data_IF_534175533214
#
_entry.id   IF_534175533214
#
_cell.length_a   1.000
_cell.length_b   1.000
_cell.length_c   1.000
_cell.angle_alpha   90.00
_cell.angle_beta   90.00
_cell.angle_gamma   90.00
#
_symmetry.space_group_name_H-M   'P 1'
#
loop_
_entity.id
_entity.type
_entity.pdbx_description
1 polymer ?
#
# COMPACT_ATOMS: atom_id res chain seq x y z
N UNK A 1 18.35 37.10 14.83
CA UNK A 1 19.05 37.21 13.70
C UNK A 1 17.36 37.35 12.78
N UNK A 2 17.71 38.42 11.75
CA UNK A 2 16.60 38.68 11.30
C UNK A 2 16.21 37.81 9.63
N UNK A 3 15.53 36.53 10.09
CA UNK A 3 14.70 36.31 8.65
C UNK A 3 13.88 36.63 7.83
N UNK A 4 14.35 37.21 6.20
CA UNK A 4 13.20 37.91 5.88
C UNK A 4 11.87 36.57 5.29
N UNK A 5 11.12 36.85 6.09
CA UNK A 5 9.62 36.14 6.55
C UNK A 5 8.77 35.59 7.27
N UNK A 6 7.64 35.47 6.70
CA UNK A 6 6.29 35.58 7.51
C UNK A 6 6.84 35.18 8.78
N UNK A 7 6.52 36.02 9.91
CA UNK A 7 6.43 35.31 11.33
C UNK A 7 6.25 34.19 12.03
N UNK A 8 5.24 33.60 11.51
CA UNK A 8 4.88 32.18 11.49
C UNK A 8 5.22 31.09 10.63
N UNK A 9 6.18 31.52 9.92
CA UNK A 9 6.99 30.48 9.47
C UNK A 9 8.11 29.75 10.21
N UNK A 10 8.81 31.54 10.84
CA UNK A 10 9.84 30.91 11.64
C UNK A 10 9.45 30.32 12.82
N UNK A 11 8.02 30.47 13.24
CA UNK A 11 7.60 29.91 14.53
C UNK A 11 7.81 28.03 14.54
N UNK A 12 7.11 27.71 12.98
CA UNK A 12 7.22 26.55 12.47
C UNK A 12 9.07 25.91 12.57
N UNK A 13 9.43 26.66 11.78
CA UNK A 13 10.78 26.30 11.36
C UNK A 13 11.46 26.34 12.77
N UNK A 14 11.49 26.47 13.56
CA UNK A 14 12.03 26.80 14.97
C UNK A 14 11.74 25.50 16.11
N UNK A 15 10.17 24.72 15.59
CA UNK A 15 9.74 23.78 16.28
C UNK A 15 10.08 22.79 15.78
N UNK A 16 10.74 23.03 14.06
CA UNK A 16 11.48 22.25 13.11
C UNK A 16 13.01 21.50 13.64
N UNK A 17 13.90 22.83 14.07
CA UNK A 17 14.98 22.56 14.31
C UNK A 17 15.05 22.24 15.91
N UNK A 18 13.98 22.61 16.71
CA UNK A 18 14.13 22.11 18.42
C UNK A 18 13.71 20.64 18.37
N UNK A 19 12.85 20.03 17.09
CA UNK A 19 12.85 18.78 17.33
C UNK A 19 14.27 17.75 16.62
N UNK A 20 14.50 18.50 15.30
CA UNK A 20 15.54 17.69 15.23
C UNK A 20 17.05 17.56 15.89
N UNK A 21 17.26 18.61 16.96
CA UNK A 21 17.96 18.67 17.51
C UNK A 21 17.66 17.84 19.33
N UNK A 22 16.46 17.62 19.14
CA UNK A 22 16.49 16.38 20.09
C UNK A 22 15.69 17.70 21.15
N UNK A 23 16.25 18.98 21.39
CA UNK A 23 15.54 19.38 22.70
C UNK A 23 14.11 19.63 23.03
N UNK A 24 13.26 19.12 21.81
CA UNK A 24 11.56 18.79 22.16
C UNK A 24 11.62 17.13 21.73
N UNK A 25 11.91 16.36 22.65
CA UNK A 25 11.37 14.69 22.50
C UNK A 25 9.92 14.20 22.20
N UNK A 26 9.51 13.39 21.38
CA UNK A 26 8.36 13.10 20.83
C UNK A 26 7.45 12.92 22.58
N UNK A 27 6.33 13.38 21.89
CA UNK A 27 5.59 13.49 23.15
C UNK A 27 5.35 14.67 24.25
N UNK A 28 6.60 15.92 24.07
CA UNK A 28 5.95 16.93 24.25
C UNK A 28 5.23 17.89 23.98
N UNK A 29 4.67 18.67 25.30
CA UNK A 29 3.68 19.48 25.23
C UNK A 29 4.00 21.16 24.95
N UNK A 30 3.83 21.57 23.90
CA UNK A 30 4.56 22.92 23.58
C UNK A 30 3.30 23.79 24.30
N UNK A 31 3.88 24.69 24.18
CA UNK A 31 3.35 25.99 25.15
C UNK A 31 1.56 26.05 24.58
N UNK A 32 0.83 26.78 25.63
CA UNK A 32 -0.17 27.21 24.91
C UNK A 32 -0.38 28.44 24.01
N UNK A 33 -0.78 28.55 22.85
CA UNK A 33 -0.89 29.65 22.09
C UNK A 33 -1.06 30.70 22.45
N UNK A 34 -1.94 31.24 23.34
CA UNK A 34 -1.53 32.64 24.29
C UNK A 34 -0.40 32.56 24.58
N UNK A 35 -0.02 31.64 25.61
CA UNK A 35 1.29 31.89 26.22
C UNK A 35 2.44 32.28 25.19
N UNK A 36 2.53 31.33 24.45
CA UNK A 36 3.78 31.36 23.54
C UNK A 36 3.28 33.25 22.45
N UNK A 37 2.26 33.18 22.06
CA UNK A 37 1.80 34.54 21.36
C UNK A 37 2.86 35.77 22.58
N UNK A 38 2.40 35.51 23.53
CA UNK A 38 2.83 36.22 24.60
C UNK A 38 4.51 36.48 24.73
N UNK A 39 5.27 35.59 25.16
CA UNK A 39 6.29 35.11 25.41
C UNK A 39 7.61 35.98 24.08
N UNK A 40 7.06 35.75 23.08
CA UNK A 40 7.10 35.98 21.56
C UNK A 40 7.16 37.47 20.99
N UNK A 41 6.09 37.80 21.86
CA UNK A 41 5.56 39.51 21.17
C UNK A 41 5.27 39.23 20.12
N UNK A 42 4.21 38.33 19.73
CA UNK A 42 3.32 38.62 18.25
C UNK A 42 2.02 38.41 18.71
N UNK A 43 1.30 38.42 17.79
CA UNK A 43 -0.54 38.21 17.82
C UNK A 43 -0.45 36.72 18.05
N UNK A 44 -1.52 36.56 18.69
CA UNK A 44 -2.10 34.97 18.71
C UNK A 44 -2.13 34.15 18.00
N UNK A 45 -3.00 35.18 16.12
CA UNK A 45 -3.23 34.55 14.62
C UNK A 45 -1.92 34.31 14.06
N UNK A 46 -1.14 34.67 14.57
CA UNK A 46 0.15 34.40 13.97
C UNK A 46 0.91 33.00 14.47
N UNK A 47 1.08 32.76 16.10
CA UNK A 47 1.03 31.75 16.57
C UNK A 47 0.36 30.42 16.30
N UNK A 48 -0.89 30.53 16.00
CA UNK A 48 -2.21 29.74 15.38
C UNK A 48 -1.43 29.54 14.03
N UNK A 49 -1.12 30.42 13.05
CA UNK A 49 -0.91 30.06 12.07
C UNK A 49 0.35 29.07 11.81
N UNK A 50 1.61 29.59 12.80
CA UNK A 50 2.66 28.48 12.87
C UNK A 50 2.16 27.21 13.73
N UNK A 51 1.61 26.81 14.76
CA UNK A 51 1.15 25.63 14.88
C UNK A 51 0.19 24.97 13.90
N UNK A 52 -0.61 25.65 12.93
CA UNK A 52 -1.01 24.88 11.68
C UNK A 52 -0.12 24.52 10.99
N UNK A 53 1.22 25.31 10.28
CA UNK A 53 1.91 24.78 9.60
C UNK A 53 3.10 23.93 9.92
N UNK A 54 3.52 23.80 11.41
CA UNK A 54 4.03 22.79 12.34
C UNK A 54 3.25 21.62 12.02
N UNK A 55 1.79 21.57 12.07
CA UNK A 55 0.74 20.66 12.25
C UNK A 55 0.99 19.77 10.93
N UNK A 56 1.08 20.72 9.77
CA UNK A 56 0.88 20.75 8.30
C UNK A 56 2.28 20.01 7.58
N UNK A 57 3.21 20.32 8.83
CA UNK A 57 4.51 19.38 8.44
C UNK A 57 4.71 18.26 8.85
N UNK A 58 3.52 17.88 10.26
CA UNK A 58 3.65 16.48 10.94
C UNK A 58 4.70 16.61 11.98
N UNK A 59 5.12 17.90 12.67
CA UNK A 59 5.60 18.15 13.53
C UNK A 59 5.05 17.91 14.84
N UNK A 60 3.84 18.19 14.58
CA UNK A 60 3.22 18.47 15.77
C UNK A 60 1.21 18.16 15.61
N UNK A 61 0.89 17.68 16.67
CA UNK A 61 -0.43 16.94 16.89
C UNK A 61 -1.39 17.28 17.95
N UNK A 62 -2.44 17.23 18.05
CA UNK A 62 -3.19 17.81 19.37
C UNK A 62 -4.55 17.67 18.58
N UNK A 63 -5.03 17.12 19.98
CA UNK A 63 -6.54 16.62 20.23
C UNK A 63 -7.36 17.87 20.78
N UNK A 64 -8.78 18.53 20.40
CA UNK A 64 -9.43 19.61 21.01
C UNK A 64 -9.62 19.38 22.39
N UNK A 65 -8.90 20.00 23.08
CA UNK A 65 -8.99 20.54 24.66
C UNK A 65 -7.99 19.66 25.25
N UNK A 66 -7.02 18.71 24.87
CA UNK A 66 -6.32 18.14 25.45
C UNK A 66 -4.37 19.65 25.13
N UNK A 67 -3.99 19.86 24.10
CA UNK A 67 -3.46 20.67 23.58
C UNK A 67 -2.57 20.02 22.89
N UNK A 68 -1.11 21.02 22.51
CA UNK A 68 -0.35 20.15 21.00
C UNK A 68 0.63 20.00 21.63
N UNK A 69 1.34 18.01 21.18
CA UNK A 69 1.71 17.45 21.76
C UNK A 69 2.81 17.56 19.99
N UNK A 70 4.27 17.51 20.20
CA UNK A 70 5.60 17.17 19.87
C UNK A 70 4.92 15.41 19.11
N UNK A 71 4.66 15.73 17.82
CA UNK A 71 4.19 14.22 16.91
C UNK A 71 5.73 13.73 17.21
N UNK A 72 6.15 12.85 18.23
CA UNK A 72 7.45 11.94 17.86
C UNK A 72 7.82 11.79 16.17
N UNK A 73 8.88 11.90 15.81
CA UNK A 73 9.12 11.79 14.19
C UNK A 73 8.20 10.19 14.40
N UNK A 74 7.17 10.54 13.60
CA UNK A 74 6.35 9.39 12.98
C UNK A 74 7.68 9.16 11.95
N UNK A 75 7.95 7.71 12.89
CA UNK A 75 9.13 7.08 11.58
C UNK A 75 8.38 7.91 10.68
N UNK A 76 9.31 8.95 10.26
CA UNK A 76 9.42 9.61 9.07
C UNK A 76 10.56 8.48 8.23
N UNK A 77 9.63 6.97 8.10
CA UNK A 77 9.78 6.19 6.80
C UNK A 77 9.76 7.12 5.50
N UNK A 78 10.94 7.46 5.28
CA UNK A 78 10.97 8.33 4.12
C UNK A 78 10.10 7.82 3.05
N UNK A 79 8.82 8.75 2.58
CA UNK A 79 7.80 8.20 1.45
C UNK A 79 8.21 6.97 0.88
N UNK A 80 9.19 5.94 0.87
CA UNK A 80 10.31 4.74 0.34
C UNK A 80 9.62 3.55 0.52
N UNK A 81 9.60 2.60 -0.51
CA UNK A 81 9.40 1.85 -0.18
C UNK A 81 9.32 0.81 1.22
N UNK A 82 9.04 -0.62 1.62
CA UNK A 82 8.96 -1.23 2.99
C UNK A 82 10.71 -1.53 3.17
N UNK A 83 11.39 -0.95 4.22
CA UNK A 83 12.80 -0.70 4.94
C UNK A 83 12.48 -1.94 5.54
N UNK A 84 13.01 -2.89 5.09
CA UNK A 84 13.36 -4.02 6.10
C UNK A 84 14.36 -3.28 7.38
N UNK A 85 13.70 -3.57 8.16
CA UNK A 85 14.77 -3.11 9.33
C UNK A 85 15.86 -4.55 9.47
N UNK A 86 17.06 -4.51 9.86
CA UNK A 86 18.34 -5.04 9.72
C UNK A 86 17.79 -6.13 10.94
N UNK A 87 18.21 -7.19 10.76
CA UNK A 87 17.61 -8.57 11.80
C UNK A 87 18.44 -8.33 13.20
N UNK A 88 17.91 -8.22 14.29
CA UNK A 88 18.84 -8.25 15.46
C UNK A 88 18.94 -9.87 15.81
N UNK A 89 20.31 -9.80 15.75
CA UNK A 89 20.30 -11.48 16.75
C UNK A 89 19.72 -11.96 17.75
N UNK A 90 18.84 -13.36 17.47
CA UNK A 90 18.08 -13.86 18.83
C UNK A 90 16.91 -13.33 18.57
N UNK A 91 16.25 -12.32 17.81
CA UNK A 91 14.84 -11.92 17.58
C UNK A 91 14.02 -12.63 16.22
N UNK A 92 12.98 -13.65 16.59
CA UNK A 92 12.31 -14.15 15.63
C UNK A 92 11.23 -12.34 15.12
N UNK A 93 11.79 -12.16 13.56
CA UNK A 93 10.66 -11.39 13.20
C UNK A 93 9.47 -11.65 12.21
N UNK A 94 7.87 -11.33 13.12
CA UNK A 94 7.34 -11.58 11.89
C UNK A 94 6.41 -10.47 11.35
N UNK A 95 7.18 -9.16 10.89
CA UNK A 95 6.87 -8.10 10.39
C UNK A 95 6.89 -8.01 9.22
N UNK A 96 7.61 -9.40 8.60
CA UNK A 96 7.26 -9.42 6.90
C UNK A 96 7.68 -11.08 6.48
N UNK A 97 6.52 -10.89 5.54
CA UNK A 97 6.28 -12.67 4.90
C UNK A 97 8.10 -12.31 3.81
N UNK A 98 8.97 -13.33 4.72
CA UNK A 98 10.18 -13.22 3.92
C UNK A 98 10.10 -15.25 3.72
N UNK A 99 10.43 -15.18 2.53
CA UNK A 99 10.83 -16.71 2.25
C UNK A 99 12.01 -17.70 3.29
N UNK A 100 11.92 -18.50 3.25
CA UNK A 100 12.08 -19.20 4.00
C UNK A 100 13.56 -19.57 3.49
N UNK A 101 15.01 -19.60 3.84
CA UNK A 101 16.42 -19.67 3.09
C UNK A 101 16.64 -21.36 2.93
N UNK A 102 17.26 -21.58 1.83
CA UNK A 102 17.58 -22.85 1.75
C UNK A 102 17.34 -23.10 0.10
N UNK A 103 16.20 -24.11 -0.30
CA UNK A 103 15.98 -25.28 -1.44
C UNK A 103 15.27 -23.45 -2.54
N UNK A 104 14.54 -22.60 -2.24
CA UNK A 104 13.85 -21.54 -2.98
C UNK A 104 15.33 -20.68 -3.66
N UNK A 105 16.26 -20.56 -2.67
CA UNK A 105 17.88 -19.97 -3.11
C UNK A 105 18.60 -21.07 -4.19
N UNK A 106 18.70 -22.10 -3.91
CA UNK A 106 19.10 -23.16 -5.23
C UNK A 106 18.55 -23.19 -6.25
N UNK A 107 17.27 -23.29 -6.54
CA UNK A 107 16.45 -23.45 -7.40
C UNK A 107 16.64 -22.37 -8.36
N UNK A 108 16.69 -20.67 -7.48
CA UNK A 108 16.48 -19.81 -8.54
C UNK A 108 18.49 -19.71 -8.94
N UNK A 109 19.10 -19.65 -7.96
CA UNK A 109 20.75 -19.93 -8.62
C UNK A 109 20.88 -20.82 -9.85
N UNK A 110 19.57 -21.70 -10.25
CA UNK A 110 19.94 -22.80 -11.29
C UNK A 110 19.32 -22.19 -12.52
N UNK A 111 18.61 -22.02 -12.15
CA UNK A 111 17.65 -20.88 -13.13
C UNK A 111 18.05 -19.63 -13.62
N UNK A 112 18.72 -18.88 -12.84
CA UNK A 112 19.65 -17.68 -13.39
C UNK A 112 20.75 -18.31 -14.46
N UNK A 113 21.60 -19.43 -13.65
CA UNK A 113 22.66 -20.29 -14.55
C UNK A 113 22.35 -20.48 -16.12
N UNK A 114 21.25 -21.07 -15.81
CA UNK A 114 20.37 -21.72 -17.28
C UNK A 114 20.07 -20.25 -18.17
N UNK A 115 19.30 -19.36 -17.65
CA UNK A 115 19.32 -18.12 -18.30
C UNK A 115 20.61 -17.66 -18.83
N UNK A 116 21.70 -17.18 -18.24
CA UNK A 116 23.00 -16.70 -18.48
C UNK A 116 23.96 -17.52 -19.25
N UNK A 117 22.99 -18.86 -19.50
CA UNK A 117 23.76 -19.84 -20.83
C UNK A 117 23.10 -19.66 -21.79
N UNK A 118 22.16 -19.15 -21.70
CA UNK A 118 20.92 -19.26 -23.01
C UNK A 118 21.20 -18.11 -24.05
N UNK A 119 21.26 -18.65 -25.77
CA UNK A 119 21.25 -17.95 -26.68
C UNK A 119 20.06 -16.66 -26.53
N UNK A 120 19.31 -16.46 -25.63
CA UNK A 120 18.25 -15.54 -25.45
C UNK A 120 18.70 -14.45 -24.16
N UNK A 121 19.81 -14.90 -23.87
CA UNK A 121 20.56 -13.52 -23.02
C UNK A 121 20.52 -12.12 -23.73
N UNK A 122 20.50 -12.23 -25.04
CA UNK A 122 20.93 -10.82 -25.54
C UNK A 122 19.43 -10.46 -25.83
N UNK A 123 18.48 -11.43 -26.21
CA UNK A 123 17.49 -9.97 -26.50
C UNK A 123 16.73 -9.98 -25.29
N UNK A 124 17.09 -10.43 -24.15
CA UNK A 124 16.29 -9.91 -22.47
C UNK A 124 17.41 -9.00 -22.11
N UNK A 125 18.64 -8.30 -23.20
CA UNK A 125 19.13 -7.33 -22.60
C UNK A 125 18.42 -5.85 -23.60
N UNK A 126 18.04 -6.33 -24.57
CA UNK A 126 17.45 -5.25 -25.13
C UNK A 126 15.90 -5.04 -24.62
N UNK A 127 15.42 -3.41 -25.27
CA UNK A 127 14.25 -3.34 -25.20
C UNK A 127 12.82 -4.10 -25.27
N UNK A 128 11.90 -3.78 -24.51
CA UNK A 128 11.34 -5.24 -24.00
C UNK A 128 10.02 -4.32 -24.72
N UNK A 129 9.39 -5.26 -25.49
CA UNK A 129 7.72 -4.56 -25.51
C UNK A 129 6.87 -4.61 -24.04
N UNK A 130 6.39 -3.61 -23.84
CA UNK A 130 5.32 -2.77 -22.79
C UNK A 130 5.06 -3.95 -22.24
N UNK A 131 3.83 -5.20 -22.51
CA UNK A 131 3.59 -6.51 -21.85
C UNK A 131 4.77 -7.41 -22.11
N UNK A 132 5.80 -7.39 -22.18
CA UNK A 132 6.58 -8.19 -21.94
C UNK A 132 6.80 -9.44 -22.93
N UNK A 133 7.91 -10.23 -23.48
CA UNK A 133 8.02 -11.09 -24.58
C UNK A 133 6.91 -12.11 -24.49
N UNK A 134 6.34 -12.46 -25.66
CA UNK A 134 5.49 -13.49 -25.93
C UNK A 134 4.97 -15.07 -25.29
N UNK A 135 6.74 -15.31 -25.36
CA UNK A 135 7.28 -16.53 -24.26
C UNK A 135 7.22 -16.77 -23.16
N UNK A 136 6.91 -15.16 -22.65
CA UNK A 136 6.90 -15.19 -21.39
C UNK A 136 5.20 -15.17 -20.60
N UNK A 137 4.67 -14.41 -21.56
CA UNK A 137 3.66 -14.23 -21.43
C UNK A 137 2.82 -15.49 -21.52
N UNK A 138 3.15 -16.55 -22.85
CA UNK A 138 2.71 -17.70 -22.80
C UNK A 138 2.62 -18.36 -21.61
N UNK A 139 4.00 -18.67 -20.74
CA UNK A 139 4.70 -19.14 -19.39
C UNK A 139 3.63 -18.22 -18.69
N UNK A 140 3.19 -17.38 -18.58
CA UNK A 140 2.10 -17.42 -17.22
C UNK A 140 1.23 -17.39 -18.16
N UNK A 141 0.06 -17.78 -19.13
CA UNK A 141 -1.00 -18.00 -19.29
C UNK A 141 -0.94 -19.61 -18.82
N UNK A 142 0.26 -20.36 -19.08
CA UNK A 142 0.03 -22.25 -18.16
C UNK A 142 0.45 -21.77 -16.86
N UNK A 143 1.01 -21.08 -16.09
CA UNK A 143 0.97 -20.85 -14.94
C UNK A 143 -0.44 -20.70 -14.49
N UNK A 144 -0.97 -19.83 -15.10
CA UNK A 144 -2.47 -19.50 -14.15
C UNK A 144 -3.45 -20.42 -14.51
N UNK A 145 -3.20 -21.28 -15.74
CA UNK A 145 -4.17 -22.39 -15.98
C UNK A 145 -3.93 -23.66 -14.81
N UNK A 146 -3.02 -23.51 -13.73
CA UNK A 146 -3.10 -23.94 -12.60
C UNK A 146 -4.18 -23.63 -11.60
N UNK A 147 -4.07 -22.40 -11.92
CA UNK A 147 -5.57 -22.38 -10.73
C UNK A 147 -6.94 -21.69 -11.63
N UNK A 148 -7.36 -22.53 -12.45
CA UNK A 148 -8.34 -22.31 -12.84
C UNK A 148 -8.66 -21.45 -13.93
N UNK A 149 -7.47 -20.68 -14.16
CA UNK A 149 -7.53 -19.14 -15.16
C UNK A 149 -7.46 -20.08 -16.26
N UNK A 150 -8.44 -19.38 -17.45
CA UNK A 150 -8.62 -18.98 -18.68
C UNK A 150 -7.64 -17.97 -18.91
N UNK A 151 -6.77 -17.68 -19.08
CA UNK A 151 -5.99 -16.40 -19.51
C UNK A 151 -5.04 -17.06 -20.60
N UNK A 152 -5.13 -15.70 -21.73
CA UNK A 152 -4.74 -15.88 -23.10
C UNK A 152 -3.25 -15.15 -22.83
N UNK A 153 -2.09 -15.50 -23.95
CA UNK A 153 -0.84 -14.37 -23.62
C UNK A 153 -0.86 -12.87 -24.00
N UNK A 154 -2.48 -12.68 -24.63
CA UNK A 154 -3.02 -11.34 -24.95
C UNK A 154 -3.52 -10.63 -23.78
N UNK A 155 -3.97 -11.22 -22.63
CA UNK A 155 -4.41 -10.65 -21.61
C UNK A 155 -3.54 -10.64 -20.74
N UNK A 156 -2.03 -11.00 -20.83
CA UNK A 156 -1.43 -11.09 -19.69
C UNK A 156 0.04 -9.92 -19.62
N UNK A 157 0.39 -9.36 -19.31
CA UNK A 157 1.53 -8.46 -18.75
C UNK A 157 2.42 -9.36 -17.79
N UNK A 158 3.64 -9.16 -18.51
CA UNK A 158 4.68 -8.85 -17.10
C UNK A 158 5.20 -8.38 -16.62
N UNK A 159 5.56 -8.38 -15.03
CA UNK A 159 5.50 -6.91 -14.16
C UNK A 159 6.94 -7.39 -13.55
N UNK A 160 7.63 -6.62 -13.06
CA UNK A 160 8.53 -6.45 -11.92
C UNK A 160 8.15 -6.97 -10.74
N UNK A 161 7.19 -7.95 -10.58
CA UNK A 161 6.72 -8.50 -9.17
C UNK A 161 5.50 -7.82 -8.92
N UNK A 162 4.67 -8.80 -8.05
CA UNK A 162 3.60 -7.72 -7.60
C UNK A 162 3.62 -6.60 -7.16
N UNK A 163 4.26 -6.16 -6.78
CA UNK A 163 4.39 -4.58 -6.48
C UNK A 163 4.10 -4.02 -7.40
N UNK A 164 5.05 -3.96 -8.24
CA UNK A 164 4.75 -3.39 -10.06
C UNK A 164 3.56 -3.36 -10.57
N UNK A 165 2.78 -4.68 -10.73
CA UNK A 165 1.33 -4.97 -10.85
C UNK A 165 0.70 -3.93 -10.22
N UNK A 166 0.82 -4.30 -9.43
CA UNK A 166 0.07 -3.09 -8.37
C UNK A 166 -0.54 -1.44 -8.66
N UNK A 167 1.14 -1.37 -8.86
CA UNK A 167 1.47 0.56 -9.32
C UNK A 167 0.51 0.19 -10.89
N UNK A 168 1.15 -0.47 -11.69
CA UNK A 168 0.72 -0.23 -13.23
C UNK A 168 -1.04 -0.75 -13.57
N UNK A 169 -1.70 -1.70 -12.63
CA UNK A 169 -2.93 -1.62 -12.72
C UNK A 169 -3.51 -0.11 -11.76
N UNK A 170 -3.45 -0.19 -10.82
CA UNK A 170 -3.85 1.38 -9.71
C UNK A 170 -3.43 2.37 -11.04
N UNK A 171 -2.46 2.82 -11.92
CA UNK A 171 -2.31 3.79 -12.90
C UNK A 171 -3.13 3.59 -13.90
N UNK A 172 -3.43 2.51 -14.55
CA UNK A 172 -4.51 2.39 -15.75
C UNK A 172 -6.06 3.24 -15.41
N UNK A 173 -5.96 2.45 -13.75
CA UNK A 173 -7.51 2.24 -13.68
C UNK A 173 -8.02 3.76 -12.79
N UNK A 174 -7.73 4.76 -11.59
CA UNK A 174 -7.16 5.34 -11.31
C UNK A 174 -7.01 6.94 -11.51
N UNK A 175 -7.43 7.79 -10.89
CA UNK A 175 -7.00 8.87 -11.20
C UNK A 175 -6.56 10.04 -9.99
N UNK A 176 -5.73 10.19 -9.53
CA UNK A 176 -5.29 11.43 -8.21
C UNK A 176 -6.58 11.89 -7.93
N UNK A 177 -6.92 11.75 -6.21
CA UNK A 177 -8.24 11.92 -5.93
C UNK A 177 -9.35 10.79 -5.94
N UNK A 178 -9.40 9.93 -6.55
CA UNK A 178 -9.97 9.02 -6.86
C UNK A 178 -10.09 7.78 -5.25
N UNK A 179 -11.26 7.20 -5.18
CA UNK A 179 -11.53 6.66 -3.89
C UNK A 179 -11.44 4.73 -4.00
N UNK A 180 -10.38 4.26 -3.42
CA UNK A 180 -10.30 2.80 -3.96
C UNK A 180 -10.57 2.18 -3.03
N UNK A 181 -11.80 0.91 -2.77
CA UNK A 181 -12.13 0.14 -1.60
C UNK A 181 -10.80 -1.05 -1.36
N UNK A 182 -10.80 -1.03 -0.21
CA UNK A 182 -9.46 -2.13 0.38
C UNK A 182 -10.15 -2.65 1.82
N UNK A 183 -9.50 -4.01 2.10
CA UNK A 183 -9.90 -4.13 2.81
C UNK A 183 -9.45 -3.80 4.14
N UNK A 184 -10.02 -3.81 5.72
CA UNK A 184 -9.39 -2.67 6.27
C UNK A 184 -8.34 -3.08 7.11
N UNK A 185 -7.61 -4.32 7.41
CA UNK A 185 -6.24 -4.58 7.08
C UNK A 185 -6.16 -4.96 5.66
N UNK A 186 -4.57 -4.16 4.92
CA UNK A 186 -4.01 -4.90 3.72
C UNK A 186 -2.96 -4.49 3.33
N UNK A 187 -2.61 -5.15 2.61
CA UNK A 187 -0.99 -5.12 2.08
C UNK A 187 -0.46 -3.89 2.43
N UNK A 188 0.69 -3.75 3.55
CA UNK A 188 1.49 -2.11 3.46
C UNK A 188 1.57 -1.60 2.11
N UNK A 189 2.55 -2.62 1.15
CA UNK A 189 2.99 -2.00 -0.31
C UNK A 189 1.86 -1.08 -0.96
N UNK A 190 0.96 -1.80 -0.70
CA UNK A 190 -0.51 -1.70 -1.91
C UNK A 190 -1.30 0.07 -1.57
N UNK A 191 -0.88 0.10 -0.30
CA UNK A 191 -1.56 1.43 0.73
C UNK A 191 -0.05 2.20 0.25
N UNK A 192 0.48 2.29 0.30
CA UNK A 192 1.83 3.01 0.03
C UNK A 192 1.70 3.78 -1.56
N UNK A 193 1.91 2.76 -2.32
CA UNK A 193 1.19 3.26 -3.85
C UNK A 193 0.11 3.99 -4.23
N UNK A 194 -0.79 3.44 -3.49
CA UNK A 194 -1.89 4.19 -3.18
C UNK A 194 -2.13 5.53 -3.21
N UNK A 195 -1.31 6.20 -1.73
CA UNK A 195 -1.03 7.57 -0.59
C UNK A 195 -0.33 8.15 -2.38
N UNK A 196 0.61 7.57 -2.81
CA UNK A 196 1.17 8.26 -4.07
C UNK A 196 1.01 8.43 -5.05
N UNK A 197 0.59 8.05 -5.40
CA UNK A 197 -1.03 8.30 -6.44
C UNK A 197 -1.85 9.28 -6.07
N UNK A 198 -1.61 9.38 -4.81
CA UNK A 198 -2.81 10.32 -4.67
C UNK A 198 -4.02 10.11 -4.43
N UNK A 199 -4.16 9.11 -4.12
CA UNK A 199 -5.89 7.82 -4.21
C UNK A 199 -6.30 7.98 -3.09
N UNK A 200 -7.24 8.45 -2.49
CA UNK A 200 -8.07 7.72 -1.30
C UNK A 200 -8.29 6.11 -1.25
N UNK A 201 -7.59 5.88 0.21
CA UNK A 201 -8.54 4.45 0.83
C UNK A 201 -9.88 4.46 1.42
N UNK A 202 -10.46 3.85 1.17
CA UNK A 202 -12.15 3.64 2.00
C UNK A 202 -11.84 2.24 2.51
N UNK A 203 -11.69 2.14 3.70
CA UNK A 203 -11.69 0.80 4.83
C UNK A 203 -13.11 -0.19 4.28
N UNK A 204 -13.06 -1.51 4.30
CA UNK A 204 -13.96 -2.64 3.99
C UNK A 204 -13.79 -3.29 5.31
N UNK A 205 -14.62 -3.71 5.97
CA UNK A 205 -15.13 -4.53 7.04
C UNK A 205 -14.51 -5.81 6.79
N UNK A 206 -14.17 -6.37 7.71
CA UNK A 206 -13.69 -7.84 7.76
C UNK A 206 -13.66 -9.31 8.88
N UNK A 207 -14.41 -10.21 8.36
CA UNK A 207 -14.32 -11.16 9.15
C UNK A 207 -13.62 -12.44 9.43
N UNK A 208 -13.68 -13.07 10.09
CA UNK A 208 -12.91 -15.00 9.36
C UNK A 208 -13.02 -15.25 8.02
N UNK A 209 -13.34 -14.39 7.38
CA UNK A 209 -13.55 -15.02 5.66
C UNK A 209 -13.17 -14.08 4.84
N UNK A 210 -12.72 -12.91 5.17
CA UNK A 210 -12.07 -11.68 4.85
C UNK A 210 -13.54 -10.86 4.42
N UNK A 211 -13.44 -10.00 3.12
CA UNK A 211 -14.31 -8.68 3.09
C UNK A 211 -16.11 -9.22 3.63
N UNK A 212 -16.58 -8.47 4.12
CA UNK A 212 -18.15 -8.60 4.33
C UNK A 212 -18.63 -7.89 3.06
N UNK A 213 -19.52 -8.67 2.25
CA UNK A 213 -20.16 -8.36 0.99
C UNK A 213 -21.28 -7.32 1.27
N UNK A 214 -21.47 -6.97 2.91
CA UNK A 214 -22.70 -6.16 2.94
C UNK A 214 -21.74 -4.67 3.59
N UNK A 215 -20.38 -4.75 3.82
CA UNK A 215 -19.66 -3.48 4.27
C UNK A 215 -19.31 -3.13 2.84
N UNK A 216 -18.88 -4.15 2.09
CA UNK A 216 -18.54 -3.56 0.97
C UNK A 216 -19.36 -2.52 -0.39
N UNK A 217 -21.04 -3.22 0.16
CA UNK A 217 -22.27 -2.38 -0.46
C UNK A 217 -22.25 -1.12 0.21
N UNK A 218 -22.37 -1.20 1.52
CA UNK A 218 -21.97 0.43 2.29
C UNK A 218 -21.21 1.29 1.94
N UNK A 219 -19.76 0.90 1.77
CA UNK A 219 -18.74 1.61 1.18
C UNK A 219 -18.91 2.26 0.30
N UNK A 220 -18.96 1.29 -1.13
CA UNK A 220 -19.37 1.81 -2.49
C UNK A 220 -20.44 2.74 -2.24
N UNK A 221 -21.25 2.66 -1.52
CA UNK A 221 -22.62 3.35 -1.45
C UNK A 221 -22.46 5.12 -0.98
N UNK A 222 -21.39 4.70 -0.08
CA UNK A 222 -20.90 6.02 0.99
C UNK A 222 -20.04 6.61 -0.06
N UNK A 223 -19.25 6.16 -0.99
CA UNK A 223 -17.88 6.86 -1.50
C UNK A 223 -18.42 6.93 -3.07
N UNK A 224 -19.28 6.19 -3.77
CA UNK A 224 -19.36 5.94 -5.54
C UNK A 224 -18.03 5.78 -5.81
N UNK A 225 -16.74 4.87 -5.17
CA UNK A 225 -15.64 4.12 -5.53
C UNK A 225 -16.06 3.29 -7.20
N UNK A 226 -15.22 2.86 -7.77
CA UNK A 226 -15.45 1.66 -8.30
C UNK A 226 -14.62 1.27 -8.68
N UNK A 227 -13.17 1.17 -7.78
CA UNK A 227 -12.28 0.12 -7.32
C UNK A 227 -11.74 -0.55 -6.28
N UNK A 228 -11.86 -1.82 -6.62
CA UNK A 228 -11.85 -2.60 -5.02
C UNK A 228 -10.49 -3.19 -4.91
N UNK A 229 -9.49 -3.12 -4.35
CA UNK A 229 -8.15 -4.16 -4.56
C UNK A 229 -8.70 -5.19 -2.80
N UNK A 230 -7.87 -6.78 -2.95
CA UNK A 230 -8.06 -7.40 -2.35
C UNK A 230 -7.59 -8.52 -2.67
N UNK A 231 -6.96 -9.32 -1.48
CA UNK A 231 -6.61 -10.17 -1.12
C UNK A 231 -7.22 -11.64 -0.98
N UNK A 232 -8.21 -12.14 -1.86
CA UNK A 232 -9.15 -13.38 -1.18
C UNK A 232 -8.93 -14.65 -0.51
N UNK A 233 -7.72 -14.98 -1.68
CA UNK A 233 -6.54 -16.45 -1.74
C UNK A 233 -6.11 -16.68 -0.31
N UNK A 234 -5.26 -15.85 -0.48
CA UNK A 234 -4.47 -16.08 1.20
C UNK A 234 -4.46 -14.27 1.50
N UNK A 235 -4.99 -13.60 2.37
CA UNK A 235 -5.00 -12.24 3.22
C UNK A 235 -3.50 -11.86 3.59
N UNK A 236 -2.90 -10.70 3.72
CA UNK A 236 -1.82 -10.16 4.00
C UNK A 236 -2.26 -8.96 4.88
N UNK A 237 -2.34 -9.30 6.09
CA UNK A 237 -1.88 -9.87 7.18
C UNK A 237 -2.22 -11.30 7.68
N UNK A 238 -3.61 -11.79 7.88
CA UNK A 238 -4.23 -11.97 8.45
C UNK A 238 -4.33 -13.66 8.17
N UNK A 239 -3.45 -14.05 7.27
CA UNK A 239 -3.78 -15.77 6.24
C UNK A 239 -4.86 -16.16 6.32
N UNK A 240 -6.28 -15.48 6.45
CA UNK A 240 -7.41 -15.69 6.41
C UNK A 240 -7.73 -16.06 4.58
N UNK A 241 -8.41 -17.30 4.53
CA UNK A 241 -8.72 -17.74 3.40
C UNK A 241 -9.98 -17.62 2.91
N UNK A 242 -10.54 -17.11 1.93
CA UNK A 242 -12.21 -17.30 1.87
C UNK A 242 -12.66 -18.36 1.16
N UNK A 243 -14.01 -18.60 1.80
CA UNK A 243 -14.28 -20.00 1.03
C UNK A 243 -15.29 -19.57 -0.21
N UNK A 244 -14.96 -20.86 -1.08
CA UNK A 244 -16.13 -20.61 -2.12
C UNK A 244 -17.30 -19.98 -1.88
N UNK A 245 -18.42 -20.31 -1.53
CA UNK A 245 -19.21 -19.79 -0.89
C UNK A 245 -19.48 -18.17 -0.82
N UNK A 246 -18.41 -17.51 -0.15
CA UNK A 246 -18.30 -16.43 0.22
C UNK A 246 -17.77 -15.75 -0.42
N UNK A 247 -16.71 -16.06 -1.80
CA UNK A 247 -16.13 -15.68 -2.87
C UNK A 247 -17.14 -15.50 -3.86
N UNK A 248 -18.14 -16.68 -4.19
CA UNK A 248 -19.09 -16.03 -5.13
C UNK A 248 -20.19 -15.01 -4.59
N UNK A 249 -20.83 -15.00 -2.98
CA UNK A 249 -20.91 -13.66 -2.75
C UNK A 249 -20.50 -12.58 -3.24
N UNK A 250 -19.32 -12.41 -2.86
CA UNK A 250 -18.17 -11.16 -3.13
C UNK A 250 -18.70 -11.13 -4.77
N UNK A 251 -17.98 -11.87 -5.94
CA UNK A 251 -18.24 -11.75 -7.08
C UNK A 251 -19.43 -11.17 -7.89
N UNK A 252 -20.78 -11.95 -7.19
CA UNK A 252 -21.71 -11.85 -7.44
C UNK A 252 -22.51 -9.82 -6.88
N UNK A 253 -21.64 -9.39 -5.81
CA UNK A 253 -21.87 -8.10 -5.20
C UNK A 253 -20.96 -7.35 -6.10
N UNK A 254 -19.62 -7.74 -6.37
CA UNK A 254 -18.82 -6.93 -7.41
C UNK A 254 -19.45 -6.71 -8.63
N UNK A 255 -20.39 -7.96 -9.25
CA UNK A 255 -20.74 -7.61 -10.25
C UNK A 255 -21.88 -6.27 -10.16
N UNK A 256 -22.90 -6.70 -8.86
CA UNK A 256 -23.57 -5.46 -9.00
C UNK A 256 -23.53 -4.40 -8.33
N UNK A 257 -22.26 -4.16 -7.74
CA UNK A 257 -21.85 -2.51 -7.70
C UNK A 257 -21.15 -2.08 -9.06
N UNK A 258 -20.87 -3.09 -9.87
CA UNK A 258 -20.32 -2.31 -11.40
C UNK A 258 -18.74 -2.01 -10.67
N UNK A 259 -17.68 -2.81 -9.90
CA UNK A 259 -16.68 -2.61 -9.67
C UNK A 259 -15.45 -2.95 -10.03
N UNK A 260 -14.73 -2.44 -10.87
CA UNK A 260 -12.92 -3.49 -10.95
C UNK A 260 -12.68 -3.73 -9.71
N UNK A 261 -11.96 -5.16 -10.15
CA UNK A 261 -11.56 -6.00 -8.83
C UNK A 261 -9.74 -5.43 -9.27
N UNK A 262 -9.12 -5.46 -8.65
CA UNK A 262 -7.54 -5.94 -8.29
C UNK A 262 -7.32 -6.90 -7.37
N UNK A 263 -7.40 -8.04 -7.60
CA UNK A 263 -7.06 -9.28 -7.19
C UNK A 263 -5.67 -9.95 -7.07
N UNK A 264 -4.71 -9.08 -5.77
CA UNK A 264 -3.53 -9.79 -5.25
C UNK A 264 -3.81 -11.20 -5.23
N UNK A 265 -3.25 -12.07 -5.94
CA UNK A 265 -3.14 -13.40 -5.85
C UNK A 265 -1.29 -13.79 -5.43
N UNK A 266 -0.76 -13.08 -5.04
CA UNK A 266 0.91 -13.66 -4.99
C UNK A 266 1.30 -14.87 -3.94
N UNK A 267 0.32 -14.87 -2.57
CA UNK A 267 0.59 -16.07 -2.12
C UNK A 267 -0.66 -17.20 -2.85
N UNK A 268 -1.33 -17.44 -3.23
CA UNK A 268 -1.93 -18.06 -3.54
C UNK A 268 -1.18 -19.78 -3.94
N UNK A 269 0.13 -19.34 -4.02
CA UNK A 269 0.85 -20.70 -4.52
C UNK A 269 1.57 -21.45 -3.54
N UNK A 270 1.18 -21.23 -2.05
CA UNK A 270 1.41 -21.85 -1.05
C UNK A 270 0.74 -22.32 -0.72
N UNK A 271 -0.22 -22.62 -0.89
CA UNK A 271 -1.22 -23.73 -0.04
C UNK A 271 -2.25 -24.22 -0.92
N UNK A 272 -3.25 -25.23 -0.71
CA UNK A 272 -4.51 -25.44 -1.59
C UNK A 272 -5.50 -24.39 -1.29
N UNK A 273 -5.83 -23.82 -2.30
CA UNK A 273 -6.93 -23.61 -2.79
C UNK A 273 -8.32 -23.76 -1.68
N UNK A 274 -9.15 -23.11 -1.50
CA UNK A 274 -10.29 -23.12 -0.98
C UNK A 274 -11.29 -22.60 -1.23
N UNK A 275 -11.64 -21.80 -2.03
CA UNK A 275 -12.18 -21.23 -3.39
C UNK A 275 -11.37 -20.72 -4.74
N UNK A 276 -12.05 -21.25 -5.78
CA UNK A 276 -11.58 -20.16 -7.35
C UNK A 276 -11.59 -19.09 -6.80
N UNK A 277 -10.52 -18.13 -8.04
CA UNK A 277 -10.26 -16.78 -7.68
C UNK A 277 -11.43 -16.29 -8.22
N UNK A 278 -11.65 -14.42 -7.95
CA UNK A 278 -12.30 -14.13 -8.54
C UNK A 278 -12.32 -13.82 -9.94
N UNK A 279 -11.26 -13.53 -10.33
CA UNK A 279 -10.61 -13.45 -11.97
C UNK A 279 -11.30 -14.39 -12.67
N UNK A 280 -11.89 -15.72 -11.96
CA UNK A 280 -12.49 -16.73 -12.74
C UNK A 280 -13.95 -16.84 -12.86
N UNK A 281 -14.52 -16.02 -11.52
CA UNK A 281 -15.93 -15.64 -11.71
C UNK A 281 -16.16 -14.53 -12.56
N UNK A 282 -15.49 -13.49 -12.59
CA UNK A 282 -15.82 -12.11 -13.04
C UNK A 282 -14.50 -11.74 -13.94
N UNK A 283 -14.46 -12.33 -14.83
CA UNK A 283 -12.98 -12.51 -15.67
C UNK A 283 -13.26 -10.78 -16.52
N UNK A 284 -14.22 -10.28 -16.60
CA UNK A 284 -14.53 -8.83 -17.32
C UNK A 284 -14.06 -7.97 -16.44
N UNK A 285 -14.45 -8.41 -14.84
CA UNK A 285 -14.25 -7.16 -13.97
C UNK A 285 -13.14 -7.07 -13.01
N UNK A 286 -11.97 -7.63 -13.15
CA UNK A 286 -10.72 -8.86 -12.76
C UNK A 286 -9.45 -8.18 -12.93
N UNK A 287 -8.50 -7.84 -12.71
CA UNK A 287 -7.27 -7.35 -13.15
C UNK A 287 -6.66 -8.62 -11.99
#
# INVERSE_FOLDING_TARGET
>A
SGGQGPKYLAIADAIAQAVAAGELPAGSKLPPQRNLAYDLGVTLGTVTRGYAEARRRGLVGGEVGRGTYVQGAKDARPDGFIAVAPERPGTINFAHAIPVRGRPGQSLAKTLADVATSSEVQDLAGYQMDTGLPRHREAGARWLARSDLAATPDNIAITNGAQHGILVSLMALAQPGDTVLAESLSYPGFIQVARQLGLKLEPVAMDDEGIIPEALTEAQHRTSARLLYCMPGIHNPTAVMMSSARMQVLADTVKKLDLTAIEDEVWSGLSERQAPPLSSLIPEQTI
#
